data_IF_906247346559
#
_entry.id   IF_906247346559
#
_cell.length_a   1.000
_cell.length_b   1.000
_cell.length_c   1.000
_cell.angle_alpha   90.00
_cell.angle_beta   90.00
_cell.angle_gamma   90.00
#
_symmetry.space_group_name_H-M   'P 1'
#
loop_
_entity.id
_entity.type
_entity.pdbx_description
1 polymer ?
#
# COMPACT_ATOMS: atom_id res chain seq x y z
N UNK A 1 10.70 -13.42 -18.49
CA UNK A 1 10.79 -11.72 -18.61
C UNK A 1 10.06 -10.95 -17.76
N UNK A 2 11.23 -10.13 -16.97
CA UNK A 2 10.87 -9.44 -16.72
C UNK A 2 10.26 -7.72 -17.19
N UNK A 3 8.62 -8.00 -16.31
CA UNK A 3 8.02 -6.15 -16.47
C UNK A 3 8.71 -4.89 -16.43
N UNK A 4 8.95 -4.06 -17.43
CA UNK A 4 9.91 -2.40 -16.58
C UNK A 4 8.49 -1.85 -16.83
N UNK A 5 8.47 -1.57 -15.78
CA UNK A 5 7.47 0.01 -15.90
C UNK A 5 8.10 1.25 -15.51
N UNK A 6 7.67 2.32 -15.90
CA UNK A 6 8.26 3.77 -15.78
C UNK A 6 7.86 4.71 -14.34
N UNK A 7 8.39 5.50 -14.02
CA UNK A 7 8.83 6.12 -12.38
C UNK A 7 7.06 6.48 -12.28
N UNK A 8 5.96 5.90 -11.27
CA UNK A 8 5.00 6.52 -11.11
C UNK A 8 4.09 5.59 -11.69
N UNK A 9 4.35 5.03 -12.77
CA UNK A 9 3.57 3.90 -13.55
C UNK A 9 2.89 2.66 -12.93
N UNK A 10 3.65 2.04 -12.20
CA UNK A 10 2.95 0.86 -11.28
C UNK A 10 3.41 0.91 -9.90
N UNK A 11 2.47 0.31 -9.25
CA UNK A 11 2.77 -0.25 -7.55
C UNK A 11 2.43 -1.40 -7.43
N UNK A 12 3.54 -2.12 -6.69
CA UNK A 12 3.09 -3.24 -6.26
C UNK A 12 2.70 -3.21 -4.77
N UNK A 13 1.61 -4.70 -4.45
CA UNK A 13 0.61 -4.53 -3.19
C UNK A 13 1.21 -5.82 -2.71
N UNK A 14 1.31 -5.58 -1.33
CA UNK A 14 1.50 -6.82 -0.98
C UNK A 14 0.75 -6.50 0.62
N UNK A 15 0.18 -7.52 1.25
CA UNK A 15 -0.26 -7.98 2.57
C UNK A 15 0.75 -8.53 3.71
N UNK A 16 0.98 -7.97 5.09
CA UNK A 16 1.31 -8.88 6.35
C UNK A 16 0.05 -8.83 7.34
N UNK A 17 0.76 -9.42 8.63
CA UNK A 17 0.15 -9.50 9.49
C UNK A 17 0.43 -9.55 10.57
N UNK A 18 0.18 -8.60 11.64
CA UNK A 18 1.26 -8.88 13.19
C UNK A 18 -0.14 -8.44 13.86
N UNK A 19 0.91 -9.14 15.12
CA UNK A 19 0.28 -9.27 16.76
C UNK A 19 0.50 -7.66 17.35
N UNK A 20 -0.21 -7.16 17.69
CA UNK A 20 0.02 -5.53 18.11
C UNK A 20 -0.83 -5.83 19.36
N UNK A 21 0.05 -4.57 20.42
CA UNK A 21 -1.01 -4.53 21.49
C UNK A 21 -1.20 -3.21 21.70
N UNK A 22 -3.02 -3.20 21.74
CA UNK A 22 -3.48 -1.56 21.41
C UNK A 22 -4.00 -1.87 22.85
N UNK A 23 -4.08 -0.80 24.19
CA UNK A 23 -4.70 -0.33 25.18
C UNK A 23 -4.69 -1.57 25.29
N UNK A 24 -3.69 -2.58 25.64
CA UNK A 24 -3.37 -3.95 26.96
C UNK A 24 -4.24 -4.79 26.08
N UNK A 25 -4.99 -4.89 24.74
CA UNK A 25 -5.62 -5.85 24.55
C UNK A 25 -4.51 -6.55 23.04
N UNK A 26 -4.11 -7.27 22.87
CA UNK A 26 -3.45 -8.26 21.98
C UNK A 26 -4.51 -7.85 20.52
N UNK A 27 -4.02 -7.25 19.17
CA UNK A 27 -5.08 -7.23 18.74
C UNK A 27 -4.62 -7.75 16.97
N UNK A 28 -4.78 -8.71 16.59
CA UNK A 28 -4.35 -9.03 15.08
C UNK A 28 -4.51 -7.83 14.00
N UNK A 29 -3.53 -7.16 13.39
CA UNK A 29 -3.83 -6.10 12.90
C UNK A 29 -3.36 -6.39 11.20
N UNK A 30 -3.56 -6.61 9.75
CA UNK A 30 -3.51 -6.57 8.60
C UNK A 30 -2.87 -5.23 7.85
N UNK A 31 -1.92 -5.34 7.28
CA UNK A 31 -1.09 -3.95 7.03
C UNK A 31 -0.90 -4.01 5.30
N UNK A 32 -1.82 -3.65 4.56
CA UNK A 32 -1.53 -2.93 3.23
C UNK A 32 0.02 -2.40 3.06
N UNK A 33 0.74 -3.03 1.99
CA UNK A 33 1.75 -2.25 1.62
C UNK A 33 1.73 -1.67 0.21
N UNK A 34 1.95 -0.70 -0.11
CA UNK A 34 1.83 -0.06 -1.52
C UNK A 34 3.59 0.83 -1.92
N UNK A 35 4.45 -0.21 -2.64
CA UNK A 35 5.16 0.74 -2.89
C UNK A 35 5.35 0.89 -4.28
N UNK A 36 5.90 1.93 -4.52
CA UNK A 36 6.24 2.10 -6.21
C UNK A 36 7.08 1.21 -7.04
N UNK A 37 7.41 0.71 -8.25
CA UNK A 37 8.44 -0.40 -8.51
C UNK A 37 9.74 0.33 -8.81
N UNK A 38 9.41 1.51 -9.25
CA UNK A 38 10.54 2.48 -9.91
C UNK A 38 11.01 3.17 -8.55
N UNK A 39 10.46 3.27 -7.50
CA UNK A 39 10.58 4.38 -6.12
C UNK A 39 11.00 3.81 -5.11
N UNK A 40 11.66 3.99 -3.93
CA UNK A 40 11.57 3.88 -2.60
C UNK A 40 10.26 4.25 -2.02
N UNK A 41 9.64 5.22 -2.58
CA UNK A 41 7.68 5.42 -1.78
C UNK A 41 7.16 4.68 -1.38
N UNK A 42 6.47 4.88 -0.45
CA UNK A 42 5.98 3.69 0.40
C UNK A 42 5.11 4.05 0.70
N UNK A 43 3.85 3.44 0.65
CA UNK A 43 2.64 3.80 1.55
C UNK A 43 2.47 2.97 2.41
N UNK A 44 1.94 3.02 3.77
CA UNK A 44 1.03 1.58 4.44
C UNK A 44 -0.11 1.90 5.24
N UNK A 45 -0.89 0.78 5.42
CA UNK A 45 -2.17 1.25 5.99
C UNK A 45 -2.64 0.06 6.87
N UNK A 46 -2.61 0.24 8.11
CA UNK A 46 -3.04 -1.06 9.19
C UNK A 46 -4.35 -1.25 8.93
N UNK A 47 -5.19 -2.29 8.90
CA UNK A 47 -6.62 -2.53 9.46
C UNK A 47 -6.04 -3.54 10.40
N UNK A 48 -7.83 -3.64 11.60
CA UNK A 48 -8.12 -4.71 12.23
C UNK A 48 -8.77 -6.14 11.51
N UNK A 49 -9.27 -5.78 10.23
CA UNK A 49 -9.58 -7.01 9.57
C UNK A 49 -9.27 -6.73 8.28
N UNK A 50 -8.66 -7.82 7.23
CA UNK A 50 -8.89 -7.95 5.56
C UNK A 50 -10.14 -8.43 5.25
N UNK A 51 -11.25 -7.81 4.55
CA UNK A 51 -12.43 -8.09 4.04
C UNK A 51 -12.09 -7.42 2.54
N UNK A 52 -13.23 -8.00 1.47
CA UNK A 52 -13.13 -7.62 0.00
C UNK A 52 -13.27 -6.31 -0.09
N UNK A 53 -13.86 -5.36 0.72
CA UNK A 53 -13.88 -3.97 1.07
C UNK A 53 -12.90 -3.46 1.36
N UNK A 54 -12.16 -3.45 2.28
CA UNK A 54 -10.85 -2.84 2.84
C UNK A 54 -9.94 -3.46 1.82
N UNK A 55 -9.82 -4.49 0.61
CA UNK A 55 -8.73 -4.49 -0.66
C UNK A 55 -9.29 -3.57 -1.27
N UNK A 56 -10.75 -3.26 -1.89
CA UNK A 56 -11.15 -2.06 -3.12
C UNK A 56 -10.84 -0.85 -2.47
N UNK A 57 -10.83 -0.62 -0.80
CA UNK A 57 -10.35 0.97 -0.39
C UNK A 57 -8.67 1.21 -0.36
N UNK A 58 -7.89 -0.11 -0.74
CA UNK A 58 -6.43 0.18 -0.73
C UNK A 58 -6.27 0.10 -2.05
N UNK A 59 -6.50 -0.48 -2.93
CA UNK A 59 -6.48 -0.29 -4.61
C UNK A 59 -6.89 0.94 -5.11
N UNK A 60 -8.00 1.65 -4.64
CA UNK A 60 -8.65 2.98 -5.16
C UNK A 60 -7.80 4.17 -3.95
N UNK A 61 -7.09 3.94 -2.89
CA UNK A 61 -5.89 4.58 -1.92
C UNK A 61 -4.29 4.33 -2.79
N UNK A 62 -4.14 2.80 -3.90
CA UNK A 62 -2.88 2.94 -4.54
C UNK A 62 -2.76 3.42 -5.52
N UNK A 63 -4.06 3.69 -6.20
CA UNK A 63 -4.27 4.49 -6.92
C UNK A 63 -3.81 6.37 -6.95
N UNK A 64 -4.43 6.65 -6.22
CA UNK A 64 -3.97 8.35 -5.71
C UNK A 64 -2.80 8.26 -4.97
N UNK A 65 -2.43 7.36 -4.33
CA UNK A 65 -0.88 7.80 -4.06
C UNK A 65 0.25 7.58 -5.46
N UNK A 66 -0.23 6.87 -6.35
CA UNK A 66 0.51 6.54 -7.57
C UNK A 66 0.20 8.11 -8.41
N UNK A 67 -0.63 8.71 -8.21
CA UNK A 67 -1.20 9.78 -9.18
C UNK A 67 -0.38 11.04 -8.29
N UNK A 68 -0.63 11.17 -6.95
CA UNK A 68 0.18 11.80 -6.62
C UNK A 68 1.89 11.85 -6.22
N UNK A 69 2.38 10.38 -6.68
CA UNK A 69 3.80 10.46 -6.88
C UNK A 69 4.01 10.93 -8.44
N UNK A 70 3.19 10.80 -9.32
CA UNK A 70 3.60 11.44 -10.46
C UNK A 70 3.58 12.86 -10.28
N UNK A 71 2.86 13.56 -9.93
CA UNK A 71 2.99 15.07 -9.54
C UNK A 71 4.13 15.19 -9.36
N UNK A 72 5.17 14.88 -8.28
CA UNK A 72 6.44 15.07 -7.63
C UNK A 72 7.76 14.59 -8.80
N UNK A 73 6.99 13.86 -10.18
CA UNK A 73 8.47 13.22 -10.69
C UNK A 73 8.17 14.32 -12.13
N UNK A 74 7.15 15.08 -12.18
CA UNK A 74 6.98 16.00 -13.47
C UNK A 74 7.28 17.45 -13.72
N UNK A 75 8.08 17.70 -12.05
CA UNK A 75 8.66 18.70 -12.21
C UNK A 75 9.72 19.14 -12.66
#
# INVERSE_FOLDING_TARGET
MPLSFAPAEAYQFDWSQYEVLINGTTVTVTVAHLRLYHSRMLFMRAYSRRTRQVEIIVQHRGLAFRRQARSQFCG
#
